data_IF_536342960223
#
_entry.id   IF_536342960223
#
_cell.length_a   1.000
_cell.length_b   1.000
_cell.length_c   1.000
_cell.angle_alpha   90.00
_cell.angle_beta   90.00
_cell.angle_gamma   90.00
#
_symmetry.space_group_name_H-M   'P 1'
#
loop_
_entity.id
_entity.type
_entity.pdbx_description
1 polymer ?
#
# COMPACT_ATOMS: atom_id res chain seq x y z
N UNK A 1 17.38 -0.07 -4.66
CA UNK A 1 16.79 1.58 -4.59
C UNK A 1 15.09 1.01 -5.25
N UNK A 2 14.43 1.34 -4.21
CA UNK A 2 12.70 1.31 -4.48
C UNK A 2 12.40 2.43 -5.60
N UNK A 3 11.39 1.92 -6.45
CA UNK A 3 11.45 2.71 -7.87
C UNK A 3 9.55 3.46 -7.52
N UNK A 4 9.32 4.58 -8.01
CA UNK A 4 7.79 5.33 -8.11
C UNK A 4 7.15 4.61 -8.88
N UNK A 5 5.90 4.11 -8.84
CA UNK A 5 5.16 3.40 -10.10
C UNK A 5 3.73 4.19 -9.98
N UNK A 6 3.43 4.47 -8.74
CA UNK A 6 2.07 5.39 -8.72
C UNK A 6 0.89 4.40 -9.48
N UNK A 7 0.47 3.42 -8.71
CA UNK A 7 -0.35 2.20 -9.72
C UNK A 7 -1.79 2.46 -8.42
N UNK A 8 -2.84 2.58 -9.12
CA UNK A 8 -4.26 1.95 -7.86
C UNK A 8 -3.91 0.87 -8.01
N UNK A 9 -4.41 0.43 -6.75
CA UNK A 9 -4.56 -0.70 -6.28
C UNK A 9 -5.87 -0.99 -5.67
N UNK A 10 -6.09 -2.80 -5.38
CA UNK A 10 -6.99 -3.27 -4.69
C UNK A 10 -6.52 -3.77 -3.47
N UNK A 11 -7.13 -3.43 -2.20
CA UNK A 11 -6.35 -3.60 -0.60
C UNK A 11 -7.79 -4.57 0.30
N UNK A 12 -7.18 -5.37 0.45
CA UNK A 12 -7.80 -6.22 1.93
C UNK A 12 -7.25 -5.49 2.91
N UNK A 13 -8.05 -4.98 4.15
CA UNK A 13 -7.47 -3.93 5.39
C UNK A 13 -8.78 -4.53 6.41
N UNK A 14 -8.06 -4.35 7.55
CA UNK A 14 -9.34 -4.46 8.66
C UNK A 14 -8.97 -3.53 9.51
N UNK A 15 -10.16 -3.01 9.95
CA UNK A 15 -10.31 -1.36 10.47
C UNK A 15 -10.28 -1.86 11.97
N UNK A 16 -9.50 -1.10 12.99
CA UNK A 16 -9.34 -1.51 14.62
C UNK A 16 -10.76 -0.47 14.89
N UNK A 17 -10.96 -0.73 16.39
CA UNK A 17 -11.97 0.77 16.95
C UNK A 17 -11.23 1.37 17.34
N UNK A 18 -10.11 2.14 16.90
CA UNK A 18 -9.66 3.13 17.33
C UNK A 18 -9.16 3.70 15.92
N UNK A 19 -9.62 3.17 14.27
CA UNK A 19 -10.21 3.66 13.67
C UNK A 19 -8.61 3.75 12.30
N UNK A 20 -7.43 3.34 13.51
CA UNK A 20 -6.17 2.56 12.52
C UNK A 20 -6.61 1.10 11.23
N UNK A 21 -6.52 2.14 10.35
CA UNK A 21 -6.45 1.03 8.90
C UNK A 21 -4.88 -0.02 9.12
N UNK A 22 -5.58 -1.10 8.95
CA UNK A 22 -4.30 -2.30 8.81
C UNK A 22 -4.19 -3.18 7.47
N UNK A 23 -3.71 -2.79 6.53
CA UNK A 23 -3.50 -3.00 5.57
C UNK A 23 -3.22 -4.83 5.07
N UNK A 24 -3.68 -5.52 5.12
CA UNK A 24 -3.13 -7.05 5.07
C UNK A 24 -2.26 -7.73 3.41
N UNK A 25 -3.30 -7.37 2.16
CA UNK A 25 -3.21 -7.45 1.05
C UNK A 25 -3.57 -6.84 0.15
N UNK A 26 -2.74 -6.77 -0.62
CA UNK A 26 -3.33 -5.87 -1.88
C UNK A 26 -2.89 -6.62 -3.53
N UNK A 27 -4.07 -6.10 -4.71
CA UNK A 27 -3.81 -6.76 -5.82
C UNK A 27 -3.35 -5.51 -6.86
N UNK A 28 -3.09 -5.55 -7.74
CA UNK A 28 -2.69 -4.19 -9.11
C UNK A 28 -2.66 -5.40 -9.97
N UNK A 29 -3.14 -4.44 -11.45
CA UNK A 29 -2.98 -5.29 -13.02
C UNK A 29 -1.64 -5.28 -13.13
N UNK A 30 -1.05 -6.20 -13.51
CA UNK A 30 0.01 -6.20 -14.70
C UNK A 30 -0.07 -6.21 -16.05
N UNK A 31 1.12 -5.98 -16.79
CA UNK A 31 0.71 -5.38 -18.19
C UNK A 31 0.19 -6.29 -19.07
N UNK A 32 0.08 -7.59 -18.49
CA UNK A 32 -0.87 -8.79 -19.24
C UNK A 32 -2.38 -8.94 -18.57
N UNK A 33 -2.23 -7.53 -18.16
CA UNK A 33 -4.03 -7.52 -17.77
C UNK A 33 -4.24 -8.50 -16.48
N UNK A 34 -2.83 -9.65 -16.31
CA UNK A 34 -3.50 -10.31 -14.99
C UNK A 34 -3.52 -9.87 -13.49
N UNK A 35 -4.43 -10.33 -12.56
CA UNK A 35 -3.77 -9.56 -11.29
C UNK A 35 -3.10 -10.34 -10.60
N UNK A 36 -2.04 -9.41 -10.08
CA UNK A 36 -1.05 -10.02 -9.40
C UNK A 36 -1.49 -9.84 -7.56
N UNK A 37 -0.98 -10.33 -6.96
CA UNK A 37 -1.82 -10.29 -5.53
C UNK A 37 -0.15 -10.41 -4.75
N UNK A 38 -0.05 -9.35 -3.82
CA UNK A 38 1.12 -9.26 -2.65
C UNK A 38 0.83 -9.46 -1.63
N UNK A 39 1.01 -10.12 -0.64
CA UNK A 39 0.54 -10.29 1.21
C UNK A 39 1.89 -9.64 1.77
N UNK A 40 1.32 -8.66 2.52
CA UNK A 40 1.71 -7.43 3.68
C UNK A 40 1.71 -8.42 4.34
N UNK A 41 3.69 -8.92 4.89
CA UNK A 41 4.25 -9.63 6.15
C UNK A 41 3.98 -9.05 7.07
N UNK A 42 4.51 -7.39 7.21
CA UNK A 42 4.43 -6.57 8.32
C UNK A 42 4.47 -4.95 7.97
N UNK A 43 3.32 -4.64 8.28
CA UNK A 43 3.81 -2.59 8.27
C UNK A 43 5.09 -2.18 9.45
N UNK A 44 5.58 -1.55 8.44
CA UNK A 44 7.13 -1.21 8.90
C UNK A 44 6.87 0.30 9.74
N UNK A 45 6.15 0.83 9.37
CA UNK A 45 5.89 2.50 9.74
C UNK A 45 4.72 2.86 9.06
N UNK A 46 3.61 3.69 9.96
CA UNK A 46 2.63 4.82 9.13
C UNK A 46 2.53 5.73 9.36
N UNK A 47 2.53 6.87 8.76
CA UNK A 47 2.69 8.10 8.33
C UNK A 47 1.35 8.89 7.77
N UNK A 48 1.28 10.10 8.51
CA UNK A 48 0.15 11.09 7.85
C UNK A 48 0.75 12.20 6.97
N UNK A 49 0.86 12.07 6.12
CA UNK A 49 1.83 13.19 5.11
C UNK A 49 0.35 14.36 4.37
N UNK A 50 0.78 15.25 4.58
CA UNK A 50 -0.04 16.34 4.30
C UNK A 50 0.37 17.19 3.62
N UNK A 51 -0.77 17.31 1.74
CA UNK A 51 -0.04 18.11 1.08
C UNK A 51 -0.64 18.81 0.10
N UNK A 52 -0.99 19.94 0.79
CA UNK A 52 -2.33 21.27 -0.46
C UNK A 52 -3.51 20.46 0.31
N UNK A 53 -4.05 19.98 1.16
CA UNK A 53 -4.68 19.75 1.26
C UNK A 53 -5.27 18.09 1.04
N UNK A 54 -4.37 18.00 0.81
CA UNK A 54 -4.54 16.42 0.22
C UNK A 54 -4.09 15.62 1.03
N UNK A 55 -4.85 14.81 1.91
CA UNK A 55 -4.12 14.12 3.51
C UNK A 55 -4.17 12.80 3.18
N UNK A 56 -2.78 11.82 3.15
CA UNK A 56 -2.87 10.61 3.07
C UNK A 56 -1.81 9.72 4.06
N UNK A 57 -2.40 8.79 4.34
CA UNK A 57 -1.85 7.27 5.32
C UNK A 57 -0.60 6.71 4.32
N UNK A 58 0.41 6.81 4.41
CA UNK A 58 1.87 6.29 4.09
C UNK A 58 1.94 4.98 4.85
N UNK A 59 2.25 3.65 4.17
CA UNK A 59 2.75 2.77 5.16
C UNK A 59 3.91 2.12 3.81
N UNK A 60 4.98 2.09 4.79
CA UNK A 60 5.72 1.33 4.67
C UNK A 60 5.73 0.08 5.00
N UNK A 61 6.00 -0.62 3.97
CA UNK A 61 5.42 -2.68 4.07
C UNK A 61 6.77 -3.50 3.70
N UNK A 62 6.74 -4.57 4.48
CA UNK A 62 7.65 -5.65 3.68
C UNK A 62 6.67 -6.86 3.06
N UNK A 63 7.55 -7.44 2.40
CA UNK A 63 6.62 -8.83 1.96
C UNK A 63 7.90 -9.67 1.63
N UNK A 64 7.46 -11.08 1.54
CA UNK A 64 8.21 -12.21 0.82
C UNK A 64 7.76 -12.57 -0.10
N UNK A 65 8.48 -12.03 -1.33
CA UNK A 65 8.08 -12.39 -2.72
C UNK A 65 9.27 -13.15 -3.50
N UNK A 66 8.82 -14.41 -3.57
CA UNK A 66 9.57 -15.13 -4.58
C UNK A 66 11.07 -15.61 -3.60
N UNK A 67 10.74 -15.74 -2.15
CA UNK A 67 12.16 -16.05 -1.03
C UNK A 67 12.65 -14.49 -0.77
N UNK A 68 12.72 -13.36 -1.30
CA UNK A 68 13.16 -12.51 -1.20
C UNK A 68 12.46 -11.54 -0.37
N UNK A 69 12.68 -10.78 0.62
CA UNK A 69 12.01 -9.57 1.18
C UNK A 69 12.52 -8.51 0.67
N UNK A 70 11.16 -7.78 0.04
CA UNK A 70 10.74 -6.87 -0.30
C UNK A 70 10.44 -5.44 0.12
N UNK A 71 10.58 -4.39 0.23
CA UNK A 71 10.37 -3.47 0.85
C UNK A 71 8.73 -2.60 -0.54
N UNK A 72 8.12 -2.18 0.09
CA UNK A 72 7.07 -1.25 -0.94
C UNK A 72 6.43 0.07 -0.12
N UNK A 73 5.89 0.94 -0.52
CA UNK A 73 4.89 2.67 -0.12
C UNK A 73 3.58 1.65 -0.84
N UNK A 74 2.34 1.81 0.29
CA UNK A 74 1.37 2.14 -0.45
C UNK A 74 0.77 3.12 0.19
N UNK A 75 -0.07 3.94 -0.20
CA UNK A 75 -0.73 5.27 0.48
C UNK A 75 -1.81 4.95 0.15
N UNK A 76 -3.17 5.49 1.37
CA UNK A 76 -4.30 5.57 1.44
C UNK A 76 -4.83 6.90 1.68
N UNK A 77 -5.55 7.58 0.08
CA UNK A 77 -6.35 9.13 0.21
C UNK A 77 -6.99 9.49 0.78
N UNK A 78 -7.33 10.15 2.01
CA UNK A 78 -8.29 10.04 2.89
C UNK A 78 -9.51 10.54 2.19
N UNK A 79 -9.54 11.72 1.04
CA UNK A 79 -10.55 12.20 0.42
C UNK A 79 -11.36 11.63 -0.65
N UNK A 80 -10.71 10.21 -0.93
CA UNK A 80 -11.17 9.77 -2.07
C UNK A 80 -11.26 8.29 -1.73
N UNK A 81 -10.77 7.65 -0.58
CA UNK A 81 -10.86 6.75 0.14
C UNK A 81 -10.11 5.47 -1.07
N UNK A 82 -9.52 5.95 -2.05
CA UNK A 82 -8.36 5.57 -2.83
C UNK A 82 -7.16 5.31 -2.42
N UNK A 83 -6.61 3.49 -2.53
CA UNK A 83 -5.38 3.06 -2.37
C UNK A 83 -4.65 2.98 -3.42
N UNK A 84 -3.06 3.67 -3.56
CA UNK A 84 -2.49 3.84 -4.19
C UNK A 84 -0.44 2.99 -3.82
N UNK A 85 -0.10 2.14 -4.71
CA UNK A 85 0.86 1.31 -4.31
C UNK A 85 1.87 2.56 -4.86
N UNK A 86 2.68 3.16 -4.25
CA UNK A 86 3.07 4.01 -4.32
C UNK A 86 5.26 3.92 -5.00
N UNK A 87 5.54 2.94 -4.22
CA UNK A 87 6.90 2.70 -4.94
C UNK A 87 7.24 0.97 -4.39
N UNK A 88 7.71 0.12 -5.00
CA UNK A 88 8.27 -0.95 -4.72
C UNK A 88 9.68 -1.31 -5.91
#
# INVERSE_FOLDING_TARGET
>A
MVKVVAKPIEVVSWTDSLGNIHPIRFRYIEKDESYRIIKIDRVAHKELEKLCGNHMLVYRCYSTINGQQKTFEIKYELGSCKWILFKI
#
